data_IF_270450300092
#
_entry.id   IF_270450300092
#
_cell.length_a   1.000
_cell.length_b   1.000
_cell.length_c   1.000
_cell.angle_alpha   90.00
_cell.angle_beta   90.00
_cell.angle_gamma   90.00
#
_symmetry.space_group_name_H-M   'P 1'
#
loop_
_entity.id
_entity.type
_entity.pdbx_description
1 polymer ?
#
# COMPACT_ATOMS: atom_id res chain seq x y z
N UNK A 1 -13.89 -15.64 -9.29
CA UNK A 1 -15.32 -14.92 -9.18
C UNK A 1 -15.20 -14.58 -7.37
N UNK A 2 -15.09 -12.80 -7.71
CA UNK A 2 -15.17 -12.52 -6.25
C UNK A 2 -16.30 -12.37 -5.61
N UNK A 3 -16.60 -13.02 -4.35
CA UNK A 3 -18.19 -12.67 -3.89
C UNK A 3 -19.09 -11.23 -3.97
N UNK A 4 -20.24 -12.00 -4.24
CA UNK A 4 -21.46 -10.71 -4.80
C UNK A 4 -21.04 -9.94 -3.56
N UNK A 5 -21.06 -8.55 -3.94
CA UNK A 5 -20.45 -7.42 -3.10
C UNK A 5 -22.59 -7.47 -2.38
N UNK A 6 -22.08 -6.86 -1.10
CA UNK A 6 -23.72 -6.34 -0.61
C UNK A 6 -24.11 -5.00 -1.08
N UNK A 7 -24.76 -5.28 -2.14
CA UNK A 7 -25.14 -3.62 -2.87
C UNK A 7 -25.74 -2.81 -1.99
N UNK A 8 -24.88 -1.67 -1.08
CA UNK A 8 -25.80 -0.73 -1.00
C UNK A 8 -26.15 0.49 -2.38
N UNK A 9 -27.28 0.41 -2.58
CA UNK A 9 -27.92 1.35 -4.19
C UNK A 9 -26.40 2.25 -4.19
N UNK A 10 -25.78 2.07 -5.26
CA UNK A 10 -25.25 3.25 -5.76
C UNK A 10 -23.79 2.64 -6.33
N UNK A 11 -22.96 3.66 -6.98
CA UNK A 11 -21.68 3.80 -7.52
C UNK A 11 -21.06 4.36 -6.28
N UNK A 12 -21.28 4.55 -5.12
CA UNK A 12 -20.30 4.10 -4.09
C UNK A 12 -19.04 4.08 -3.19
N UNK A 13 -18.15 4.51 -2.89
CA UNK A 13 -16.97 3.81 -2.37
C UNK A 13 -17.09 2.50 -2.03
N UNK A 14 -15.95 1.95 -2.16
CA UNK A 14 -15.97 -0.05 -1.66
C UNK A 14 -15.86 0.78 -0.12
N UNK A 15 -16.40 -0.51 0.58
CA UNK A 15 -16.16 -0.47 2.42
C UNK A 15 -15.10 -0.94 2.73
N UNK A 16 -14.64 -0.31 3.75
CA UNK A 16 -13.36 -0.77 4.54
C UNK A 16 -13.11 -2.04 4.64
N UNK A 17 -14.34 -2.71 4.59
CA UNK A 17 -14.35 -4.44 5.09
C UNK A 17 -14.26 -5.34 3.37
N UNK A 18 -14.11 -4.02 2.49
CA UNK A 18 -14.62 -5.39 1.25
C UNK A 18 -13.12 -6.19 0.92
N UNK A 19 -12.55 -5.12 1.24
CA UNK A 19 -11.20 -5.77 0.34
C UNK A 19 -10.38 -6.91 1.35
N UNK A 20 -10.95 -6.67 2.89
CA UNK A 20 -10.43 -8.31 3.68
C UNK A 20 -11.53 -9.19 3.40
N UNK A 21 -12.94 -9.35 3.19
CA UNK A 21 -13.73 -10.40 2.70
C UNK A 21 -13.23 -10.86 1.24
N UNK A 22 -12.83 -9.83 0.24
CA UNK A 22 -12.34 -10.69 -0.72
C UNK A 22 -11.22 -11.47 -0.76
N UNK A 23 -9.82 -10.97 0.22
CA UNK A 23 -8.70 -11.41 0.54
C UNK A 23 -9.26 -13.00 1.29
N UNK A 24 -10.30 -12.94 1.85
CA UNK A 24 -10.51 -14.38 3.19
C UNK A 24 -11.28 -14.74 1.98
N UNK A 25 -11.95 -14.34 1.31
CA UNK A 25 -13.01 -15.73 0.21
C UNK A 25 -12.11 -15.92 -0.39
N UNK A 26 -10.90 -15.07 -1.02
CA UNK A 26 -9.68 -16.01 -2.15
C UNK A 26 -8.93 -17.31 -1.47
N UNK A 27 -8.50 -16.62 0.08
CA UNK A 27 -8.05 -18.28 0.55
C UNK A 27 -8.48 -18.91 1.13
N UNK A 28 -9.66 -18.93 1.07
CA UNK A 28 -11.05 -20.10 1.76
C UNK A 28 -10.98 -21.07 0.28
N UNK A 29 -11.35 -20.06 -0.66
CA UNK A 29 -11.62 -21.08 -2.07
C UNK A 29 -10.57 -21.51 -2.96
N UNK A 30 -9.10 -20.90 -2.67
CA UNK A 30 -8.27 -21.21 -3.48
C UNK A 30 -6.88 -22.27 -2.90
N UNK A 31 -7.24 -21.79 -1.48
CA UNK A 31 -6.31 -22.59 -0.29
C UNK A 31 -4.73 -22.09 -1.17
N UNK A 32 -3.86 -21.10 -1.60
CA UNK A 32 -3.08 -20.56 -1.68
C UNK A 32 -2.12 -21.31 -0.74
N UNK A 33 -0.87 -21.95 -0.90
CA UNK A 33 0.27 -22.09 -0.20
C UNK A 33 1.20 -20.55 0.41
N UNK A 34 -0.01 -19.53 1.27
CA UNK A 34 0.40 -18.84 1.54
C UNK A 34 0.03 -18.45 2.91
N UNK A 35 0.69 -18.19 4.02
CA UNK A 35 0.10 -18.33 4.75
C UNK A 35 -0.91 -16.89 5.44
N UNK A 36 -1.75 -16.85 6.05
CA UNK A 36 -3.09 -16.07 6.05
C UNK A 36 -2.78 -14.87 6.10
N UNK A 37 -3.07 -13.62 5.71
CA UNK A 37 -2.98 -12.18 6.16
C UNK A 37 -3.97 -10.83 5.50
N UNK A 38 -4.11 -9.82 5.83
CA UNK A 38 -4.64 -8.91 5.87
C UNK A 38 -4.47 -7.79 5.33
N UNK A 39 -5.23 -6.81 4.67
CA UNK A 39 -4.94 -5.89 3.94
C UNK A 39 -3.69 -4.98 4.81
N UNK A 40 -3.44 -4.65 5.86
CA UNK A 40 -2.37 -4.09 6.84
C UNK A 40 -1.05 -4.96 6.65
N UNK A 41 -1.13 -6.21 6.48
CA UNK A 41 -0.10 -6.64 6.76
C UNK A 41 0.74 -6.64 4.92
N UNK A 42 0.08 -6.44 4.17
CA UNK A 42 0.37 -5.81 2.94
C UNK A 42 0.83 -4.52 2.89
N UNK A 43 0.70 -3.68 3.61
CA UNK A 43 0.95 -2.44 4.10
C UNK A 43 2.61 -2.56 4.74
N UNK A 44 2.77 -3.20 5.33
CA UNK A 44 4.20 -3.41 6.78
C UNK A 44 4.88 -4.08 5.50
N UNK A 45 4.53 -5.23 4.51
CA UNK A 45 5.61 -5.73 4.10
C UNK A 45 6.02 -4.74 3.29
N UNK A 46 5.41 -3.40 1.96
CA UNK A 46 5.89 -2.61 1.24
C UNK A 46 6.44 -1.86 2.50
N UNK A 47 6.91 -1.03 3.87
CA UNK A 47 7.59 -0.83 4.33
C UNK A 47 9.28 -1.41 4.24
N UNK A 48 8.78 -3.34 4.86
CA UNK A 48 9.90 -3.74 5.09
C UNK A 48 10.70 -3.65 3.90
N UNK A 49 10.03 -4.06 2.78
CA UNK A 49 10.76 -4.10 1.24
C UNK A 49 11.49 -2.51 0.46
N UNK A 50 10.63 -1.69 1.13
CA UNK A 50 11.24 -0.02 0.81
C UNK A 50 12.67 0.30 1.73
N UNK A 51 12.70 -0.31 2.79
CA UNK A 51 14.07 -0.10 3.59
C UNK A 51 15.23 -0.08 3.01
N UNK A 52 15.72 -1.25 2.10
CA UNK A 52 16.89 -1.55 1.46
C UNK A 52 16.73 -0.63 0.28
N UNK A 53 15.63 -0.36 -0.56
CA UNK A 53 15.39 0.25 -2.15
C UNK A 53 15.42 1.42 -1.74
N UNK A 54 14.65 2.33 -0.83
CA UNK A 54 14.52 3.45 -0.78
C UNK A 54 15.74 4.08 -0.09
N UNK A 55 16.55 5.20 -0.57
CA UNK A 55 17.58 5.79 0.02
C UNK A 55 17.08 7.19 1.10
N UNK A 56 16.56 7.72 0.50
CA UNK A 56 15.35 9.19 0.65
C UNK A 56 14.29 9.05 1.69
N UNK A 57 14.48 9.13 3.24
CA UNK A 57 13.52 9.08 4.30
C UNK A 57 11.98 9.59 4.19
N UNK A 58 12.21 10.72 3.15
CA UNK A 58 10.99 11.55 3.12
C UNK A 58 10.14 11.10 2.16
N UNK A 59 10.67 10.31 0.76
CA UNK A 59 10.39 9.92 -0.49
C UNK A 59 9.51 8.37 0.71
N UNK A 60 10.13 8.13 1.51
CA UNK A 60 9.74 6.65 2.07
C UNK A 60 8.86 7.09 3.22
N UNK A 61 8.52 8.13 3.42
CA UNK A 61 7.07 8.25 4.12
C UNK A 61 6.04 9.23 3.49
N UNK A 62 6.37 9.51 2.06
CA UNK A 62 5.87 10.17 1.18
C UNK A 62 4.79 9.08 0.48
N UNK A 63 5.16 7.92 0.16
CA UNK A 63 4.86 6.45 -0.44
C UNK A 63 4.05 5.57 0.46
N UNK A 64 4.26 5.79 1.67
CA UNK A 64 3.84 5.40 2.81
C UNK A 64 2.37 6.62 2.81
N UNK A 65 2.34 7.56 2.20
CA UNK A 65 1.35 8.59 2.23
C UNK A 65 0.80 8.84 3.69
N UNK A 66 2.18 9.72 4.63
CA UNK A 66 2.42 9.48 5.97
C UNK A 66 2.89 11.43 5.70
N UNK A 67 2.68 11.84 6.34
CA UNK A 67 3.08 13.60 6.71
C UNK A 67 4.48 13.60 7.20
N UNK A 68 5.64 14.10 6.58
CA UNK A 68 6.54 14.48 7.59
C UNK A 68 6.74 15.13 8.64
N UNK A 69 7.22 14.85 9.78
CA UNK A 69 7.18 14.92 11.18
C UNK A 69 8.34 16.03 11.47
N UNK A 70 7.67 16.88 12.57
CA UNK A 70 8.12 18.55 12.71
C UNK A 70 8.56 19.57 12.05
N UNK A 71 9.10 20.45 11.93
CA UNK A 71 8.83 22.06 11.43
C UNK A 71 9.05 21.62 9.94
N UNK A 72 9.71 20.59 9.27
CA UNK A 72 9.82 20.36 7.83
C UNK A 72 8.14 20.10 7.29
N UNK A 73 7.53 18.84 7.84
CA UNK A 73 6.58 18.76 7.42
C UNK A 73 5.31 20.08 7.57
N UNK A 74 5.70 21.32 7.99
CA UNK A 74 4.80 22.38 8.16
C UNK A 74 5.23 23.53 6.76
N UNK A 75 6.85 23.82 6.50
CA UNK A 75 7.10 24.03 5.30
C UNK A 75 7.34 23.45 3.90
N UNK A 76 6.83 22.29 4.52
CA UNK A 76 7.19 21.25 2.85
C UNK A 76 6.28 21.69 2.20
N UNK A 77 5.77 22.15 0.97
CA UNK A 77 5.30 21.66 -0.20
C UNK A 77 5.50 21.15 -1.82
N UNK A 78 6.06 20.83 -1.29
CA UNK A 78 7.00 19.28 -2.59
C UNK A 78 5.72 18.19 -2.24
N UNK A 79 5.92 17.87 -3.50
CA UNK A 79 4.47 16.75 -3.77
C UNK A 79 5.07 15.15 -3.77
N UNK A 80 6.47 15.13 -3.83
CA UNK A 80 6.80 13.99 -4.01
C UNK A 80 6.45 12.52 -5.13
N UNK A 81 5.47 13.77 -6.12
CA UNK A 81 5.21 12.36 -6.96
C UNK A 81 6.34 11.90 -7.92
N UNK A 82 7.40 13.03 -8.85
CA UNK A 82 8.27 11.77 -9.38
C UNK A 82 8.99 10.77 -8.62
N UNK A 83 9.61 11.51 -7.29
CA UNK A 83 10.46 10.89 -6.70
C UNK A 83 9.85 9.16 -6.40
N UNK A 84 8.46 9.10 -5.92
CA UNK A 84 7.64 8.12 -5.21
C UNK A 84 7.77 7.36 -6.48
N UNK A 85 7.57 7.90 -7.72
CA UNK A 85 6.94 6.76 -9.07
C UNK A 85 8.48 6.13 -9.08
N UNK A 86 9.67 7.11 -9.02
CA UNK A 86 10.86 6.21 -9.47
C UNK A 86 11.73 5.28 -8.60
N UNK A 87 11.08 5.71 -7.34
CA UNK A 87 11.95 5.44 -6.10
C UNK A 87 11.66 3.62 -6.51
N UNK A 88 10.54 2.80 -6.67
CA UNK A 88 10.73 1.87 -7.09
C UNK A 88 11.90 0.96 -7.85
N UNK A 89 11.69 1.90 -8.89
CA UNK A 89 12.74 1.32 -10.55
C UNK A 89 14.16 1.88 -10.06
N UNK A 90 14.70 2.80 -9.62
CA UNK A 90 16.15 2.74 -8.95
C UNK A 90 16.60 1.82 -8.57
N UNK A 91 16.44 0.81 -7.99
CA UNK A 91 16.91 -0.34 -7.90
C UNK A 91 16.64 -1.55 -7.87
N UNK A 92 15.40 -1.82 -8.73
CA UNK A 92 14.95 -3.01 -9.25
C UNK A 92 15.74 -3.69 -10.51
N UNK A 93 16.31 -2.30 -11.10
CA UNK A 93 16.98 -2.74 -12.36
C UNK A 93 18.44 -2.72 -12.51
N UNK A 94 19.30 -2.40 -11.07
CA UNK A 94 20.71 -1.92 -10.34
C UNK A 94 21.62 -3.12 -10.11
N UNK A 95 20.73 -4.44 -10.51
CA UNK A 95 21.24 -5.55 -9.85
C UNK A 95 21.04 -6.88 -10.37
#
# INVERSE_FOLDING_TARGET
>A
MLPGRRTSNGHGHISKDTLAAAIAFWMTEHKPPVRRFTPHDLRSTLRSYMKPIVVDRDVAEMLRNHKLQGVEGIYDRHTYYQERRDAPVTRLFLG
#
